data_IF_138647583239
#
_entry.id   IF_138647583239
#
_cell.length_a   1.000
_cell.length_b   1.000
_cell.length_c   1.000
_cell.angle_alpha   90.00
_cell.angle_beta   90.00
_cell.angle_gamma   90.00
#
_symmetry.space_group_name_H-M   'P 1'
#
loop_
_entity.id
_entity.type
_entity.pdbx_description
1 polymer ?
#
# COMPACT_ATOMS: atom_id res chain seq x y z
N UNK A 1 15.01 -6.65 -15.70
CA UNK A 1 14.61 -5.52 -16.20
C UNK A 1 14.59 -4.29 -15.69
N UNK A 2 16.11 -4.18 -14.36
CA UNK A 2 16.10 -3.32 -13.53
C UNK A 2 15.61 -1.77 -13.19
N UNK A 3 15.06 -1.22 -14.22
CA UNK A 3 14.78 0.47 -14.10
C UNK A 3 13.58 0.35 -13.92
N UNK A 4 12.17 -0.71 -14.01
CA UNK A 4 10.65 -0.19 -14.15
C UNK A 4 10.33 0.32 -12.76
N UNK A 5 10.75 -0.82 -11.45
CA UNK A 5 10.36 -0.05 -10.10
C UNK A 5 10.77 1.52 -9.75
N UNK A 6 12.34 1.41 -10.41
CA UNK A 6 12.96 2.86 -10.20
C UNK A 6 12.39 4.12 -10.27
N UNK A 7 11.47 3.78 -11.83
CA UNK A 7 10.59 4.50 -12.60
C UNK A 7 9.36 5.16 -11.90
N UNK A 8 9.06 4.34 -10.64
CA UNK A 8 8.11 4.89 -10.33
C UNK A 8 8.22 5.53 -9.16
N UNK A 9 7.61 6.46 -8.75
CA UNK A 9 7.97 7.38 -7.80
C UNK A 9 7.34 6.85 -6.08
N UNK A 10 8.67 6.84 -5.11
CA UNK A 10 7.82 6.29 -3.85
C UNK A 10 7.06 7.21 -3.14
N UNK A 11 5.70 7.52 -3.26
CA UNK A 11 4.99 8.23 -2.97
C UNK A 11 4.25 7.86 -1.42
N UNK A 12 4.28 8.99 -0.47
CA UNK A 12 4.03 8.71 0.62
C UNK A 12 5.44 8.41 1.25
N UNK A 13 6.89 8.75 0.98
CA UNK A 13 8.18 8.44 1.71
C UNK A 13 8.40 9.96 2.00
N UNK A 14 9.05 9.70 3.21
CA UNK A 14 9.48 11.34 3.09
C UNK A 14 10.81 11.77 2.66
N UNK A 15 10.84 12.83 1.44
CA UNK A 15 11.37 13.16 1.09
C UNK A 15 13.24 12.75 1.61
N UNK A 16 13.20 13.03 3.13
CA UNK A 16 14.65 12.69 3.61
C UNK A 16 15.24 10.90 3.44
N UNK A 17 14.03 10.57 3.15
CA UNK A 17 14.26 8.73 3.39
C UNK A 17 14.02 8.12 1.65
N UNK A 18 13.82 9.01 0.90
CA UNK A 18 13.73 8.62 -0.55
C UNK A 18 15.31 7.75 -1.13
N UNK A 19 16.31 8.74 -1.02
CA UNK A 19 17.58 8.03 -1.26
C UNK A 19 18.37 7.01 -0.66
N UNK A 20 17.33 7.05 1.26
CA UNK A 20 18.34 5.27 1.63
C UNK A 20 17.40 4.11 1.20
N UNK A 21 16.66 4.49 -0.05
CA UNK A 21 15.83 3.16 -0.36
C UNK A 21 17.11 2.36 -1.32
N UNK A 22 18.23 3.24 -1.90
CA UNK A 22 19.20 2.69 -2.73
C UNK A 22 20.40 1.99 -2.08
N UNK A 23 20.03 2.38 -0.87
CA UNK A 23 21.40 1.63 -0.07
C UNK A 23 21.30 0.54 -0.18
N UNK A 24 19.88 -0.06 -0.06
CA UNK A 24 20.32 -1.91 -0.67
C UNK A 24 20.20 -2.05 -2.34
N UNK A 25 20.59 -3.36 -2.36
CA UNK A 25 20.43 -3.56 -3.84
C UNK A 25 19.14 -4.55 -3.88
N UNK A 26 17.31 -3.97 -4.12
CA UNK A 26 16.45 -4.54 -3.90
C UNK A 26 15.80 -5.55 -5.30
N UNK A 27 15.85 -6.55 -5.22
CA UNK A 27 15.05 -7.44 -6.20
C UNK A 27 13.63 -7.30 -6.50
N UNK A 28 13.37 -7.01 -7.60
CA UNK A 28 11.91 -6.74 -7.72
C UNK A 28 11.34 -8.08 -9.21
N UNK A 29 12.57 -8.85 -9.44
CA UNK A 29 11.96 -10.55 -11.03
C UNK A 29 10.91 -10.88 -10.12
N UNK A 30 9.92 -11.42 -9.15
CA UNK A 30 8.81 -11.01 -9.00
C UNK A 30 7.75 -10.65 -9.81
N UNK A 31 7.94 -8.95 -9.99
CA UNK A 31 7.36 -8.31 -10.87
C UNK A 31 7.80 -8.25 -12.15
N UNK A 32 8.96 -9.02 -12.49
CA UNK A 32 9.22 -8.29 -14.07
C UNK A 32 8.40 -10.13 -14.55
N UNK A 33 8.93 -11.19 -14.02
CA UNK A 33 8.38 -12.44 -14.08
C UNK A 33 6.31 -12.17 -14.60
N UNK A 34 5.65 -11.18 -13.51
CA UNK A 34 4.05 -11.38 -13.43
C UNK A 34 4.03 -10.78 -15.27
N UNK A 35 5.36 -10.30 -16.01
CA UNK A 35 4.76 -8.79 -16.96
C UNK A 35 5.24 -9.83 -18.11
N UNK A 36 6.12 -10.60 -18.01
CA UNK A 36 6.59 -11.29 -18.97
C UNK A 36 5.87 -12.34 -19.38
N UNK A 37 5.52 -12.55 -20.47
CA UNK A 37 5.23 -13.98 -21.17
C UNK A 37 4.69 -15.20 -20.36
N UNK A 38 3.44 -15.12 -20.29
CA UNK A 38 2.91 -16.53 -19.90
C UNK A 38 2.47 -15.76 -17.91
N UNK A 39 3.28 -14.90 -17.12
CA UNK A 39 2.75 -13.97 -16.36
C UNK A 39 1.45 -13.04 -16.41
N UNK A 40 0.91 -13.11 -15.09
CA UNK A 40 -0.24 -12.73 -14.70
C UNK A 40 -0.96 -11.43 -14.81
N UNK A 41 0.12 -10.49 -15.25
CA UNK A 41 0.11 -9.17 -15.73
C UNK A 41 0.46 -9.07 -17.24
N UNK A 42 0.92 -10.26 -17.84
CA UNK A 42 1.13 -9.93 -19.12
C UNK A 42 -0.32 -9.52 -20.15
N UNK A 43 0.20 -8.75 -21.08
CA UNK A 43 -0.98 -8.44 -21.99
C UNK A 43 -1.70 -7.27 -21.66
N UNK A 44 -1.96 -6.96 -19.76
CA UNK A 44 -2.51 -6.27 -19.27
C UNK A 44 -2.42 -4.82 -19.78
N UNK A 45 -3.18 -3.79 -19.32
CA UNK A 45 -3.17 -2.11 -18.70
C UNK A 45 -2.49 -2.63 -17.53
N UNK A 46 -1.53 -1.95 -17.01
CA UNK A 46 -1.24 -1.63 -15.58
C UNK A 46 -0.49 -0.44 -15.04
N UNK A 47 -0.81 0.13 -14.16
CA UNK A 47 -0.26 1.28 -13.47
C UNK A 47 0.00 0.75 -11.98
N UNK A 48 2.04 1.46 -11.77
CA UNK A 48 2.28 1.18 -10.74
C UNK A 48 2.72 2.64 -10.51
N UNK A 49 2.58 2.42 -8.77
CA UNK A 49 2.90 3.23 -8.00
C UNK A 49 4.00 2.37 -6.80
N UNK A 50 4.98 3.29 -6.19
CA UNK A 50 5.56 2.78 -5.05
C UNK A 50 5.38 3.91 -3.67
N UNK A 51 6.01 2.84 -3.22
CA UNK A 51 5.78 3.28 -1.41
C UNK A 51 6.87 2.84 -0.85
N UNK A 52 7.39 3.24 0.63
CA UNK A 52 8.15 2.38 1.61
C UNK A 52 7.55 2.28 2.94
N UNK A 53 7.67 0.73 2.89
CA UNK A 53 7.83 0.13 4.87
C UNK A 53 9.15 0.36 5.56
N UNK A 54 9.26 1.22 6.19
CA UNK A 54 10.43 1.48 7.23
C UNK A 54 10.27 0.15 8.23
N UNK A 55 10.74 -0.43 8.17
CA UNK A 55 11.44 -1.67 9.27
C UNK A 55 12.76 -1.30 10.08
N UNK A 56 12.87 -1.88 11.31
CA UNK A 56 14.16 -2.34 11.92
C UNK A 56 14.83 -3.50 11.73
N UNK A 57 16.15 -3.29 11.22
CA UNK A 57 16.69 -4.69 10.92
C UNK A 57 18.28 -4.35 11.28
N UNK A 58 18.91 -5.83 11.74
CA UNK A 58 20.36 -5.81 12.12
C UNK A 58 20.92 -5.94 10.72
N UNK A 59 21.69 -4.63 10.27
CA UNK A 59 22.07 -5.41 8.98
C UNK A 59 24.00 -4.66 9.85
N UNK A 60 24.28 -5.80 8.78
CA UNK A 60 26.42 -6.08 9.45
C UNK A 60 26.51 -5.64 10.62
N UNK A 61 25.41 -6.14 11.80
CA UNK A 61 25.80 -6.11 13.23
C UNK A 61 24.88 -4.67 13.98
N UNK A 62 24.82 -3.69 13.28
CA UNK A 62 24.13 -2.69 13.22
C UNK A 62 22.72 -2.59 13.56
N UNK A 63 22.08 -1.98 14.52
CA UNK A 63 20.21 -1.55 13.95
C UNK A 63 20.27 -0.66 13.20
N UNK A 64 19.42 -0.88 12.37
CA UNK A 64 18.91 0.50 11.62
C UNK A 64 17.89 0.44 10.97
N UNK A 65 17.32 1.45 10.34
CA UNK A 65 16.01 1.77 10.18
C UNK A 65 15.98 1.49 8.30
N UNK A 66 15.92 0.49 7.93
CA UNK A 66 15.56 0.35 6.56
C UNK A 66 14.37 0.68 5.57
N UNK A 67 14.25 1.10 5.14
CA UNK A 67 12.92 1.76 4.00
C UNK A 67 12.80 0.98 3.29
N UNK A 68 11.98 -0.45 2.86
CA UNK A 68 12.07 -1.27 2.18
C UNK A 68 10.78 -1.04 1.47
N UNK A 69 11.12 -0.20 -0.34
CA UNK A 69 10.40 -0.42 -1.03
C UNK A 69 9.37 -1.41 -1.32
N UNK A 70 8.12 -0.86 -1.60
CA UNK A 70 7.18 -1.73 -2.26
C UNK A 70 6.19 -1.28 -2.92
N UNK A 71 5.89 -2.41 -3.92
CA UNK A 71 5.64 -1.91 -5.65
C UNK A 71 3.91 -1.89 -6.17
N UNK A 72 3.25 -1.43 -6.04
CA UNK A 72 1.78 -2.23 -6.36
C UNK A 72 1.48 -1.80 -7.62
N UNK A 73 1.32 -3.06 -8.42
CA UNK A 73 0.82 -3.37 -9.89
C UNK A 73 -1.04 -3.59 -9.78
N UNK A 74 -1.75 -1.86 -9.96
CA UNK A 74 -3.10 -2.64 -10.37
C UNK A 74 -3.18 -3.06 -11.83
N UNK A 75 -3.41 -3.71 -12.21
CA UNK A 75 -4.35 -4.28 -13.47
C UNK A 75 -5.47 -3.36 -13.20
N UNK A 76 -5.68 -2.93 -14.54
CA UNK A 76 -6.74 -1.55 -15.12
C UNK A 76 -6.94 -1.28 -16.30
N UNK A 77 -8.19 -1.76 -16.96
CA UNK A 77 -8.26 -1.09 -18.55
C UNK A 77 -8.79 -0.09 -18.32
N UNK A 78 -8.31 1.53 -17.35
CA UNK A 78 -8.80 3.01 -17.73
C UNK A 78 -7.73 3.17 -16.48
N UNK A 79 -7.22 4.37 -17.11
CA UNK A 79 -6.59 5.29 -16.04
C UNK A 79 -7.50 4.99 -14.40
N UNK A 80 -6.14 4.81 -13.27
CA UNK A 80 -7.01 5.02 -12.46
C UNK A 80 -7.44 6.91 -12.03
N UNK A 81 -7.55 7.24 -11.08
CA UNK A 81 -7.93 8.46 -10.45
C UNK A 81 -6.66 9.69 -10.99
N UNK A 82 -7.19 10.58 -11.19
CA UNK A 82 -5.66 11.71 -11.20
C UNK A 82 -5.95 12.55 -10.00
N UNK A 83 -6.09 11.92 -8.94
CA UNK A 83 -5.91 12.76 -7.80
C UNK A 83 -5.00 11.81 -6.66
N UNK A 84 -4.87 12.29 -5.50
CA UNK A 84 -4.14 11.98 -4.53
C UNK A 84 -5.19 12.73 -3.18
N UNK A 85 -4.82 11.52 -2.41
CA UNK A 85 -6.00 11.23 -0.71
C UNK A 85 -4.60 12.11 0.19
N UNK A 86 -4.68 12.59 0.77
CA UNK A 86 -3.72 13.39 2.02
C UNK A 86 -4.38 12.37 3.58
N UNK A 87 -3.70 11.71 3.70
CA UNK A 87 -4.16 11.19 4.93
C UNK A 87 -2.90 11.42 6.07
N UNK A 88 -3.93 12.73 7.14
CA UNK A 88 -3.25 12.88 8.21
C UNK A 88 -3.22 12.23 9.36
N UNK A 89 -2.62 11.25 9.94
CA UNK A 89 -2.92 10.41 11.71
C UNK A 89 -3.49 11.77 12.50
N UNK A 90 -3.40 12.35 12.27
CA UNK A 90 -4.34 13.62 13.56
C UNK A 90 -5.61 13.82 13.06
N UNK A 91 -6.14 13.76 11.87
CA UNK A 91 -7.25 14.21 11.53
C UNK A 91 -8.31 13.51 11.19
N UNK A 92 -9.59 13.66 11.14
CA UNK A 92 -10.49 12.72 11.28
C UNK A 92 -11.23 12.48 9.19
N UNK A 93 -10.67 13.29 8.79
CA UNK A 93 -11.43 13.96 7.12
C UNK A 93 -9.56 14.10 6.18
N UNK A 94 -10.10 12.89 4.93
CA UNK A 94 -9.04 13.20 4.00
C UNK A 94 -9.24 14.27 3.30
N UNK A 95 -8.10 15.13 2.68
CA UNK A 95 -7.97 15.66 2.07
C UNK A 95 -8.07 15.56 0.71
N UNK A 96 -8.50 15.36 -0.43
CA UNK A 96 -8.73 15.17 -1.83
C UNK A 96 -8.03 16.44 -2.78
N UNK A 97 -6.92 15.59 -3.66
CA UNK A 97 -6.40 16.95 -4.00
C UNK A 97 -5.60 16.20 -5.94
N UNK A 98 -5.76 17.15 -6.81
CA UNK A 98 -5.90 16.62 -8.09
C UNK A 98 -4.15 16.57 -8.64
N UNK A 99 -3.61 15.41 -8.81
CA UNK A 99 -2.57 15.01 -8.98
C UNK A 99 -1.37 16.21 -9.19
N UNK A 100 -1.88 16.64 -10.41
CA UNK A 100 -1.21 17.87 -11.26
C UNK A 100 -0.82 19.22 -9.97
N UNK A 101 -1.73 19.18 -9.24
CA UNK A 101 -1.30 20.22 -7.77
C UNK A 101 -0.01 19.83 -7.06
N UNK A 102 0.26 18.54 -6.80
CA UNK A 102 1.12 17.55 -6.20
C UNK A 102 2.77 17.34 -7.15
N UNK A 103 2.55 17.86 -8.70
CA UNK A 103 3.29 17.81 -10.02
C UNK A 103 3.72 16.19 -9.90
N UNK A 104 2.84 15.35 -9.86
CA UNK A 104 2.33 14.31 -10.25
C UNK A 104 1.36 13.38 -11.20
N UNK A 105 1.77 12.77 -11.69
CA UNK A 105 0.83 12.38 -12.93
C UNK A 105 1.59 10.77 -13.21
N UNK A 106 0.23 10.09 -13.68
CA UNK A 106 0.25 8.47 -14.16
C UNK A 106 1.36 8.92 -15.75
N UNK A 107 2.43 8.30 -15.64
CA UNK A 107 3.30 8.53 -17.56
C UNK A 107 3.42 7.39 -17.81
N UNK A 108 3.35 7.18 -18.97
CA UNK A 108 4.03 5.92 -19.54
C UNK A 108 5.27 5.39 -19.41
N UNK A 109 5.41 4.03 -19.13
CA UNK A 109 6.96 3.75 -19.00
C UNK A 109 7.10 2.61 -20.12
N UNK A 110 8.36 2.57 -20.81
CA UNK A 110 9.15 2.31 -22.18
C UNK A 110 9.98 1.32 -22.01
N UNK A 111 9.90 -0.42 -21.80
CA UNK A 111 11.22 -0.88 -21.04
C UNK A 111 12.22 -0.41 -21.94
N UNK A 112 13.34 -0.80 -21.58
CA UNK A 112 14.67 0.10 -22.18
C UNK A 112 15.01 -1.23 -23.81
N UNK A 113 14.65 -2.27 -23.19
CA UNK A 113 15.05 -3.01 -24.54
C UNK A 113 13.65 -2.21 -25.80
N UNK A 114 12.34 -1.70 -25.46
CA UNK A 114 11.61 -1.73 -26.39
C UNK A 114 11.19 0.39 -26.39
N UNK A 115 12.56 0.80 -26.11
CA UNK A 115 12.30 2.42 -26.11
C UNK A 115 12.30 3.17 -28.06
N UNK A 116 13.03 2.45 -28.73
CA UNK A 116 12.06 2.46 -30.17
C UNK A 116 10.46 2.17 -30.71
N UNK A 117 10.10 1.56 -29.79
CA UNK A 117 8.64 0.85 -30.33
C UNK A 117 7.70 2.10 -29.74
N UNK A 118 6.31 2.12 -29.96
CA UNK A 118 5.55 3.02 -29.40
C UNK A 118 4.86 2.48 -28.70
N UNK A 119 4.41 2.78 -27.62
CA UNK A 119 3.51 2.43 -26.16
C UNK A 119 2.19 1.39 -26.89
N UNK A 120 1.52 2.40 -27.89
CA UNK A 120 0.19 1.14 -28.60
C UNK A 120 0.82 -0.17 -29.19
N UNK A 121 2.04 -0.25 -29.76
CA UNK A 121 2.45 -1.75 -29.85
C UNK A 121 2.88 -2.48 -29.09
N UNK A 122 2.91 -2.02 -27.89
CA UNK A 122 3.33 -2.92 -26.69
C UNK A 122 2.41 -3.92 -26.43
N UNK A 123 2.31 -5.38 -25.92
CA UNK A 123 1.45 -5.85 -25.82
C UNK A 123 1.22 -5.86 -24.09
N UNK A 124 2.15 -5.43 -23.34
CA UNK A 124 1.93 -5.36 -22.07
C UNK A 124 1.60 -3.42 -21.85
N UNK A 125 0.74 -3.02 -21.41
CA UNK A 125 0.81 -1.54 -21.05
C UNK A 125 1.29 -0.97 -19.60
N UNK A 126 2.09 -0.54 -19.78
CA UNK A 126 2.69 0.01 -18.28
C UNK A 126 2.95 1.71 -18.40
N UNK A 127 1.88 2.27 -17.07
CA UNK A 127 2.03 3.63 -16.74
C UNK A 127 2.53 3.33 -15.18
N UNK A 128 3.79 4.50 -15.32
CA UNK A 128 4.02 4.67 -13.66
C UNK A 128 4.19 5.96 -12.81
N UNK A 129 3.83 6.02 -11.69
CA UNK A 129 3.39 7.38 -10.75
C UNK A 129 4.81 7.88 -11.03
N UNK A 130 4.92 9.25 -11.20
CA UNK A 130 5.75 10.39 -11.56
C UNK A 130 5.47 11.10 -10.82
N UNK A 131 6.57 11.87 -10.15
CA UNK A 131 6.82 13.18 -9.70
C UNK A 131 7.64 13.58 -10.02
N UNK A 132 7.36 15.01 -10.67
CA UNK A 132 8.54 16.26 -11.45
C UNK A 132 8.89 17.02 -10.29
N UNK A 133 8.48 16.83 -8.79
CA UNK A 133 9.19 17.64 -8.03
C UNK A 133 10.44 17.51 -7.41
N UNK A 134 11.05 18.72 -7.69
CA UNK A 134 12.68 18.40 -7.66
C UNK A 134 13.14 18.40 -6.17
N UNK A 135 13.70 17.91 -5.48
CA UNK A 135 13.65 17.71 -3.91
C UNK A 135 14.89 19.50 -3.29
N UNK A 136 15.42 19.33 -4.59
CA UNK A 136 16.06 21.00 -4.04
C UNK A 136 15.33 22.47 -3.97
N UNK A 137 13.96 22.31 -4.83
CA UNK A 137 13.14 22.76 -4.90
C UNK A 137 11.95 23.17 -3.76
N UNK A 138 12.10 21.53 -2.94
CA UNK A 138 11.12 21.60 -1.47
C UNK A 138 11.58 22.73 -0.99
N UNK A 139 13.08 23.38 -0.94
CA UNK A 139 13.23 23.93 0.17
C UNK A 139 12.69 25.76 0.15
N UNK A 140 12.25 25.95 -0.83
CA UNK A 140 11.29 26.99 -1.01
C UNK A 140 10.03 26.96 -0.70
N UNK A 141 9.70 25.48 0.00
CA UNK A 141 7.96 24.96 -0.49
C UNK A 141 7.65 26.01 1.39
N UNK A 142 6.74 26.18 1.57
CA UNK A 142 6.03 26.01 3.14
C UNK A 142 5.82 24.42 3.55
N UNK A 143 6.58 24.34 4.84
CA UNK A 143 6.45 23.22 5.80
C UNK A 143 5.40 22.55 5.45
N UNK A 144 3.90 22.82 5.59
CA UNK A 144 3.15 22.52 5.55
C UNK A 144 2.53 21.51 4.03
N UNK A 145 3.06 22.72 3.00
CA UNK A 145 3.08 21.88 1.71
C UNK A 145 4.01 20.89 1.23
N UNK A 146 5.58 20.71 2.29
CA UNK A 146 5.86 19.61 1.94
C UNK A 146 5.53 18.28 3.01
N UNK A 147 4.66 18.67 3.88
CA UNK A 147 4.12 17.68 4.44
C UNK A 147 3.04 16.78 3.85
N UNK A 148 2.45 17.52 2.57
CA UNK A 148 1.47 16.49 2.05
C UNK A 148 2.09 15.54 1.32
N UNK A 149 2.92 15.69 0.88
CA UNK A 149 4.32 14.63 -0.26
C UNK A 149 4.43 13.33 1.25
N UNK A 150 4.51 13.68 2.54
CA UNK A 150 4.88 12.43 3.14
C UNK A 150 3.90 11.63 3.43
N UNK A 151 2.36 12.85 3.12
CA UNK A 151 1.65 11.84 3.45
C UNK A 151 0.55 11.67 2.63
N UNK A 152 0.56 11.65 1.07
CA UNK A 152 -0.05 11.26 -0.19
C UNK A 152 -0.28 10.00 -0.58
N UNK A 153 -1.38 9.32 -1.13
CA UNK A 153 -1.36 8.31 -1.78
C UNK A 153 -2.27 8.56 -2.57
N UNK A 154 -2.44 7.50 -3.35
CA UNK A 154 -3.11 7.70 -4.83
C UNK A 154 -4.51 7.52 -4.75
N UNK A 155 -5.11 8.01 -5.07
CA UNK A 155 -6.65 8.10 -4.46
C UNK A 155 -7.77 7.53 -6.03
N UNK A 156 -7.71 6.30 -5.56
CA UNK A 156 -8.04 5.14 -5.88
C UNK A 156 -9.73 5.52 -5.20
N UNK A 157 -10.68 5.96 -6.43
CA UNK A 157 -12.14 5.84 -6.07
C UNK A 157 -12.90 5.28 -5.92
N UNK A 158 -13.20 4.72 -4.93
CA UNK A 158 -13.86 2.89 -4.73
C UNK A 158 -14.95 3.16 -5.94
N UNK A 159 -15.07 1.84 -6.47
CA UNK A 159 -16.21 1.63 -7.48
C UNK A 159 -17.16 1.37 -6.51
N UNK A 160 -17.66 1.23 -5.34
CA UNK A 160 -18.34 1.15 -4.41
C UNK A 160 -19.01 2.61 -3.97
N UNK A 161 -20.25 3.02 -3.99
CA UNK A 161 -20.54 4.20 -3.42
C UNK A 161 -20.12 4.46 -1.94
N UNK A 162 -19.61 5.25 -1.22
CA UNK A 162 -19.95 5.67 -0.39
C UNK A 162 -21.35 5.69 0.60
N UNK A 163 -21.92 5.18 0.02
CA UNK A 163 -23.47 5.20 0.51
C UNK A 163 -23.92 3.64 0.45
N UNK A 164 -22.98 3.19 0.57
CA UNK A 164 -23.01 1.38 0.78
C UNK A 164 -22.68 1.32 2.12
N UNK A 165 -22.90 1.09 3.25
CA UNK A 165 -22.57 1.08 4.46
C UNK A 165 -21.59 -0.08 4.37
N UNK A 166 -20.18 0.39 5.30
CA UNK A 166 -18.96 -0.64 4.91
C UNK A 166 -19.33 -1.58 5.92
N UNK A 167 -19.44 -3.07 5.17
CA UNK A 167 -19.33 -4.04 6.30
C UNK A 167 -18.52 -3.97 7.03
N UNK A 168 -18.32 -3.43 8.13
CA UNK A 168 -17.28 -3.83 9.21
C UNK A 168 -17.39 -4.75 10.19
N UNK A 169 -17.98 -5.92 9.66
CA UNK A 169 -18.10 -7.46 10.39
C UNK A 169 -16.81 -7.87 9.61
N UNK A 170 -15.94 -8.22 10.00
CA UNK A 170 -15.48 -9.92 9.90
C UNK A 170 -15.92 -11.53 10.27
N UNK A 171 -15.59 -12.31 9.83
CA UNK A 171 -15.52 -13.44 10.20
C UNK A 171 -13.94 -13.59 10.93
N UNK A 172 -13.80 -13.66 11.93
CA UNK A 172 -12.97 -14.44 13.26
C UNK A 172 -12.40 -15.71 12.68
N UNK A 173 -11.49 -16.31 12.20
CA UNK A 173 -11.73 -17.76 12.13
C UNK A 173 -10.19 -18.27 13.20
N UNK A 174 -10.51 -18.54 14.16
CA UNK A 174 -9.67 -19.00 15.49
C UNK A 174 -9.35 -20.92 15.08
N UNK A 175 -7.82 -21.07 14.84
CA UNK A 175 -7.55 -22.56 14.49
C UNK A 175 -7.91 -23.70 15.69
N UNK A 176 -8.95 -23.77 16.27
CA UNK A 176 -9.09 -25.26 17.40
C UNK A 176 -9.73 -25.90 16.06
N UNK A 177 -9.83 -27.42 16.72
CA UNK A 177 -10.34 -28.13 16.55
C UNK A 177 -11.85 -28.53 17.05
N UNK A 178 -12.85 -28.20 16.45
CA UNK A 178 -13.63 -27.91 15.53
C UNK A 178 -12.81 -26.43 15.45
N UNK A 179 -12.36 -25.38 14.37
CA UNK A 179 -12.75 -23.86 14.29
C UNK A 179 -13.43 -23.67 14.67
N UNK A 180 -13.15 -22.60 15.45
CA UNK A 180 -14.50 -21.03 16.12
C UNK A 180 -13.89 -20.32 15.00
N UNK A 181 -15.44 -20.48 14.64
CA UNK A 181 -15.77 -18.66 13.53
C UNK A 181 -16.79 -17.70 13.87
N UNK A 182 -16.24 -16.58 14.25
CA UNK A 182 -17.27 -15.39 14.89
C UNK A 182 -17.56 -14.23 14.52
N UNK A 183 -18.61 -14.01 13.42
CA UNK A 183 -18.26 -12.40 13.15
C UNK A 183 -17.90 -11.18 14.71
N UNK A 184 -16.97 -10.42 14.12
CA UNK A 184 -16.34 -9.61 14.60
C UNK A 184 -16.26 -8.15 13.82
N UNK A 185 -17.25 -6.65 14.13
CA UNK A 185 -17.39 -5.79 13.88
C UNK A 185 -16.04 -4.69 14.29
N UNK A 186 -14.98 -4.47 13.71
CA UNK A 186 -13.86 -3.64 13.47
C UNK A 186 -14.05 -2.35 14.41
N UNK A 187 -15.01 -2.00 14.37
CA UNK A 187 -15.61 -0.36 14.60
C UNK A 187 -16.15 -0.31 16.11
N UNK A 188 -17.23 -1.03 15.96
CA UNK A 188 -18.05 -1.36 17.50
C UNK A 188 -17.84 -2.40 18.30
N UNK A 189 -17.03 -3.24 18.21
CA UNK A 189 -16.32 -4.49 19.22
C UNK A 189 -15.41 -3.60 19.84
N UNK A 190 -15.30 -3.91 21.09
CA UNK A 190 -14.01 -3.72 21.77
C UNK A 190 -13.37 -5.39 22.12
N UNK A 191 -12.08 -5.86 21.35
CA UNK A 191 -11.89 -6.95 21.45
C UNK A 191 -11.14 -7.59 22.70
N UNK A 192 -11.48 -6.90 23.32
CA UNK A 192 -11.15 -7.51 25.33
C UNK A 192 -13.01 -8.15 26.01
N UNK A 193 -13.44 -7.06 25.74
CA UNK A 193 -15.31 -7.22 25.98
C UNK A 193 -15.79 -8.54 24.49
N UNK A 194 -15.13 -8.47 23.58
CA UNK A 194 -15.87 -9.74 23.22
C UNK A 194 -15.53 -10.91 23.02
N UNK A 195 -13.61 -11.19 23.37
CA UNK A 195 -13.66 -12.24 24.14
C UNK A 195 -14.15 -12.62 25.56
N UNK A 196 -14.01 -11.98 26.26
CA UNK A 196 -14.67 -12.11 27.53
C UNK A 196 -16.31 -12.75 27.05
N UNK A 197 -16.70 -12.44 26.16
CA UNK A 197 -18.26 -12.72 26.23
C UNK A 197 -18.66 -13.96 25.00
N UNK A 198 -17.25 -13.99 24.28
CA UNK A 198 -17.07 -15.54 23.56
C UNK A 198 -17.13 -16.52 25.04
N UNK A 199 -16.32 -16.27 25.84
CA UNK A 199 -16.22 -17.53 26.62
C UNK A 199 -17.31 -17.44 27.74
N UNK A 200 -17.92 -16.49 28.31
CA UNK A 200 -19.00 -16.41 29.15
C UNK A 200 -20.21 -17.71 28.18
N UNK A 201 -20.06 -16.68 26.78
CA UNK A 201 -21.27 -17.84 26.12
C UNK A 201 -20.93 -19.04 25.83
N UNK A 202 -19.11 -20.08 26.37
CA UNK A 202 -19.19 -20.99 26.17
C UNK A 202 -18.79 -21.66 25.15
N UNK A 203 -18.72 -20.48 24.06
CA UNK A 203 -17.96 -20.55 22.55
C UNK A 203 -16.47 -20.42 22.61
N UNK A 204 -15.91 -19.85 23.21
CA UNK A 204 -14.59 -20.27 23.20
C UNK A 204 -14.11 -20.77 24.37
N UNK A 205 -13.11 -21.58 24.87
CA UNK A 205 -12.57 -22.18 26.74
C UNK A 205 -11.81 -20.95 26.49
N UNK A 206 -11.71 -21.41 28.25
CA UNK A 206 -11.16 -20.37 29.01
C UNK A 206 -9.93 -20.42 28.84
N UNK A 207 -9.28 -21.56 28.97
CA UNK A 207 -8.39 -21.72 28.72
C UNK A 207 -7.16 -21.07 27.15
N UNK A 208 -8.26 -20.80 26.43
CA UNK A 208 -7.40 -20.45 25.11
C UNK A 208 -7.78 -18.98 24.86
N UNK A 209 -8.60 -18.16 26.19
CA UNK A 209 -8.77 -16.94 25.85
C UNK A 209 -7.76 -16.00 25.81
N UNK A 210 -6.73 -15.60 26.27
CA UNK A 210 -5.51 -15.35 26.32
C UNK A 210 -4.92 -15.64 25.01
N UNK A 211 -4.85 -16.35 24.40
CA UNK A 211 -4.47 -17.03 22.93
C UNK A 211 -4.92 -16.31 21.78
N UNK A 212 -6.73 -16.50 22.07
CA UNK A 212 -7.76 -15.52 21.30
C UNK A 212 -7.70 -14.33 20.97
N UNK A 213 -7.31 -13.79 22.39
CA UNK A 213 -6.70 -12.16 22.02
C UNK A 213 -5.38 -11.65 21.73
N UNK A 214 -4.57 -12.60 22.01
CA UNK A 214 -3.50 -12.07 21.04
C UNK A 214 -3.68 -12.53 19.15
N UNK A 215 -4.46 -13.37 18.91
CA UNK A 215 -5.00 -13.68 18.01
C UNK A 215 -5.83 -12.47 17.04
N UNK A 216 -6.66 -12.09 17.50
CA UNK A 216 -7.49 -10.87 16.97
C UNK A 216 -6.55 -9.26 17.36
N UNK A 217 -5.71 -9.60 18.10
CA UNK A 217 -4.94 -8.19 18.48
C UNK A 217 -3.44 -7.85 17.07
N UNK A 218 -3.48 -9.33 16.44
CA UNK A 218 -2.31 -8.81 15.31
C UNK A 218 -2.89 -9.22 14.28
N UNK A 219 -4.57 -9.76 13.98
CA UNK A 219 -5.32 -8.82 13.05
C UNK A 219 -5.37 -7.65 12.81
N UNK A 220 -5.87 -6.71 13.43
CA UNK A 220 -5.78 -5.57 14.09
C UNK A 220 -4.92 -4.89 13.60
N UNK A 221 -3.61 -5.15 14.27
CA UNK A 221 -2.37 -4.65 14.62
C UNK A 221 -1.91 -4.86 12.65
N UNK A 222 -1.85 -5.81 12.02
CA UNK A 222 -1.32 -6.14 10.90
C UNK A 222 -2.48 -5.82 9.21
N UNK A 223 -3.57 -4.76 10.31
CA UNK A 223 -4.53 -4.35 8.87
C UNK A 223 -4.98 -5.36 8.64
N UNK A 224 -5.43 -6.11 8.95
CA UNK A 224 -5.99 -7.53 7.98
C UNK A 224 -7.77 -7.76 8.55
N UNK A 225 -8.45 -6.33 8.68
CA UNK A 225 -9.23 -5.60 8.85
C UNK A 225 -10.02 -4.91 8.33
#
# INVERSE_FOLDING_TARGET
QEDLWLSAFPIGTEWGNIDKIKEFNWNFQNLEKALEEGGELYGKTVYLFANTEPQQLHVNGEQKMVFVPTVVAVDCPCAPSDKVGINYVQRAYEEILPMRAMKMSWVPYVPLEDRLSRIEGLKTKIFTLHCSQRRSALKHLKTERVKKFDYCMPYYMSLISPEEDHDTTVDIIYPLEPPIVCPFDWEMDNYEEFTDDLVKAEELPEDEKENFKVHIAVIYVLGLL
#
